data_IF_365282439333
#
_entry.id   IF_365282439333
#
_cell.length_a   1.000
_cell.length_b   1.000
_cell.length_c   1.000
_cell.angle_alpha   90.00
_cell.angle_beta   90.00
_cell.angle_gamma   90.00
#
_symmetry.space_group_name_H-M   'P 1'
#
loop_
_entity.id
_entity.type
_entity.pdbx_description
1 polymer ?
#
# COMPACT_ATOMS: atom_id res chain seq x y z
N UNK A 1 12.53 -46.41 -10.25
CA UNK A 1 12.33 -44.62 -9.66
C UNK A 1 12.73 -43.72 -10.27
N UNK A 2 14.01 -43.87 -11.06
CA UNK A 2 14.93 -42.64 -12.11
C UNK A 2 14.18 -42.20 -12.88
N UNK A 3 12.81 -42.73 -13.57
CA UNK A 3 12.17 -41.85 -14.70
C UNK A 3 11.34 -41.29 -13.90
N UNK A 4 10.51 -41.44 -12.55
CA UNK A 4 9.45 -40.56 -11.78
C UNK A 4 9.89 -39.01 -11.22
N UNK A 5 11.06 -38.96 -10.97
CA UNK A 5 11.50 -37.88 -10.91
C UNK A 5 11.46 -36.25 -11.68
N UNK A 6 12.02 -37.20 -13.22
CA UNK A 6 11.93 -36.03 -14.39
C UNK A 6 10.72 -35.80 -15.09
N UNK A 7 9.90 -36.66 -14.83
CA UNK A 7 8.25 -36.16 -14.95
C UNK A 7 7.92 -35.45 -14.07
N UNK A 8 7.80 -35.47 -13.17
CA UNK A 8 7.19 -34.69 -11.96
C UNK A 8 7.69 -33.62 -11.72
N UNK A 9 9.06 -33.02 -12.13
CA UNK A 9 9.62 -31.78 -12.26
C UNK A 9 8.92 -31.13 -13.57
N UNK A 10 9.08 -31.83 -15.00
CA UNK A 10 8.68 -31.03 -16.36
C UNK A 10 6.73 -30.91 -15.54
N UNK A 11 5.82 -32.10 -14.80
CA UNK A 11 4.38 -31.59 -14.68
C UNK A 11 4.56 -30.16 -13.81
N UNK A 12 5.01 -30.08 -12.60
CA UNK A 12 5.27 -28.94 -11.90
C UNK A 12 5.89 -27.31 -12.54
N UNK A 13 6.91 -27.63 -13.19
CA UNK A 13 7.13 -26.46 -14.71
C UNK A 13 6.25 -26.03 -15.65
N UNK A 14 5.51 -27.21 -16.11
CA UNK A 14 4.18 -26.83 -17.02
C UNK A 14 2.92 -26.42 -16.32
N UNK A 15 2.89 -26.49 -14.51
CA UNK A 15 2.15 -26.11 -13.73
C UNK A 15 2.29 -24.75 -13.26
N UNK A 16 3.40 -23.86 -13.05
CA UNK A 16 4.29 -23.19 -13.05
C UNK A 16 4.26 -22.34 -14.04
N UNK A 17 4.06 -22.66 -15.21
CA UNK A 17 4.45 -21.57 -16.78
C UNK A 17 2.99 -21.52 -16.92
N UNK A 18 1.86 -22.44 -16.50
CA UNK A 18 0.24 -22.19 -16.99
C UNK A 18 -0.35 -20.84 -15.95
N UNK A 19 0.07 -20.86 -14.44
CA UNK A 19 -0.20 -20.41 -13.86
C UNK A 19 0.53 -18.80 -13.88
N UNK A 20 1.42 -18.66 -14.52
CA UNK A 20 2.28 -17.48 -14.71
C UNK A 20 1.30 -17.08 -16.11
N UNK A 21 1.11 -17.53 -16.74
CA UNK A 21 0.46 -16.62 -18.11
C UNK A 21 -0.66 -16.27 -17.76
N UNK A 22 -1.63 -17.39 -16.99
CA UNK A 22 -3.13 -17.05 -16.62
C UNK A 22 -3.01 -15.57 -15.88
N UNK A 23 -1.99 -15.57 -14.50
CA UNK A 23 -1.40 -14.51 -14.03
C UNK A 23 -1.45 -13.08 -14.92
N UNK A 24 -0.50 -13.29 -15.74
CA UNK A 24 -0.22 -12.35 -16.48
C UNK A 24 -1.22 -11.96 -17.27
N UNK A 25 -2.07 -12.92 -17.83
CA UNK A 25 -3.45 -11.95 -18.35
C UNK A 25 -4.24 -11.36 -17.86
N UNK A 26 -4.34 -11.63 -15.94
CA UNK A 26 -5.43 -11.22 -15.68
C UNK A 26 -4.74 -9.21 -14.85
N UNK A 27 -3.40 -9.42 -14.80
CA UNK A 27 -2.59 -8.17 -14.99
C UNK A 27 -2.39 -7.20 -15.74
N UNK A 28 -3.38 -7.78 -16.93
CA UNK A 28 -2.85 -6.60 -17.95
C UNK A 28 -3.44 -5.75 -18.07
N UNK A 29 -2.54 -4.36 -18.14
CA UNK A 29 -2.56 -3.01 -17.72
C UNK A 29 -4.01 -2.28 -17.96
N UNK A 30 -5.13 -2.38 -17.42
CA UNK A 30 -6.15 -1.62 -17.07
C UNK A 30 -5.17 -0.31 -16.18
N UNK A 31 -5.49 0.90 -17.45
CA UNK A 31 -4.78 2.06 -16.65
C UNK A 31 -6.32 2.38 -16.22
N UNK A 32 -6.48 2.57 -15.07
CA UNK A 32 -7.30 2.95 -13.91
C UNK A 32 -7.51 4.53 -14.38
N UNK A 33 -8.85 4.83 -15.41
CA UNK A 33 -9.79 5.92 -15.46
C UNK A 33 -10.45 5.77 -14.73
N UNK A 34 -10.13 6.37 -13.18
CA UNK A 34 -11.47 5.63 -12.06
C UNK A 34 -11.58 7.45 -11.94
N UNK A 35 -12.97 7.74 -12.02
CA UNK A 35 -13.18 9.40 -11.88
C UNK A 35 -13.62 9.64 -10.51
N UNK A 36 -13.10 10.35 -10.55
CA UNK A 36 -13.64 11.14 -9.23
C UNK A 36 -14.93 11.17 -9.14
N UNK A 37 -15.98 10.63 -7.91
CA UNK A 37 -16.92 10.62 -7.43
C UNK A 37 -17.63 11.86 -7.76
N UNK A 38 -18.95 12.27 -7.99
CA UNK A 38 -18.97 14.04 -7.77
C UNK A 38 -19.15 14.23 -6.33
N UNK A 39 -19.32 13.57 -5.41
CA UNK A 39 -19.28 13.36 -4.01
C UNK A 39 -18.09 12.34 -3.22
N UNK A 40 -16.91 13.49 -3.71
CA UNK A 40 -15.36 12.05 -3.46
C UNK A 40 -15.34 12.61 -1.55
N UNK A 41 -16.04 12.01 -0.70
CA UNK A 41 -15.50 11.51 0.52
C UNK A 41 -14.17 11.78 0.85
N UNK A 42 -13.97 12.39 1.82
CA UNK A 42 -12.37 13.53 1.95
C UNK A 42 -11.61 12.21 2.57
N UNK A 43 -10.17 12.26 2.79
CA UNK A 43 -9.70 10.90 2.75
C UNK A 43 -8.53 11.55 3.95
N UNK A 44 -7.69 10.63 4.79
CA UNK A 44 -7.06 10.26 5.55
C UNK A 44 -5.78 9.60 5.18
N UNK A 45 -5.16 9.64 4.62
CA UNK A 45 -3.90 8.93 4.26
C UNK A 45 -3.02 8.22 5.25
N UNK A 46 -3.03 7.95 6.17
CA UNK A 46 -1.53 7.25 6.77
C UNK A 46 -0.23 6.58 6.34
N UNK A 47 0.70 7.28 6.52
CA UNK A 47 2.14 7.08 6.54
C UNK A 47 3.08 6.93 7.51
N UNK A 48 3.21 5.79 7.95
CA UNK A 48 3.99 5.02 9.07
C UNK A 48 5.67 5.61 8.40
N UNK A 49 6.41 5.83 9.15
CA UNK A 49 8.01 6.16 8.60
C UNK A 49 8.87 5.72 9.89
N UNK A 50 9.82 4.80 9.65
CA UNK A 50 10.78 4.12 9.74
C UNK A 50 12.42 4.21 8.95
N UNK A 51 13.60 5.07 9.24
CA UNK A 51 14.66 5.83 8.62
C UNK A 51 14.44 6.16 6.87
N UNK A 52 15.34 6.26 6.71
CA UNK A 52 15.45 6.68 5.02
C UNK A 52 16.27 5.29 4.14
N UNK A 53 15.07 5.33 3.52
CA UNK A 53 15.05 4.26 2.18
C UNK A 53 15.05 4.97 0.88
N UNK A 54 15.86 4.08 0.11
CA UNK A 54 15.74 4.54 -1.48
C UNK A 54 14.77 5.04 -2.13
N UNK A 55 14.84 6.13 -2.83
CA UNK A 55 13.22 6.79 -3.53
C UNK A 55 11.78 7.23 -2.58
N UNK A 56 12.83 7.22 -1.28
CA UNK A 56 11.80 7.69 -0.08
C UNK A 56 11.01 8.89 -0.42
N UNK A 57 12.10 10.05 -0.87
CA UNK A 57 11.57 11.26 -1.23
C UNK A 57 10.42 11.49 -2.19
N UNK A 58 10.69 10.62 -3.35
CA UNK A 58 10.15 10.49 -4.59
C UNK A 58 8.89 9.88 -3.86
N UNK A 59 8.89 8.59 -3.45
CA UNK A 59 7.57 8.18 -3.04
C UNK A 59 6.33 8.75 -1.93
N UNK A 60 7.24 9.84 -1.15
CA UNK A 60 6.29 10.50 -0.67
C UNK A 60 5.93 11.63 -1.10
N UNK A 61 6.38 12.53 -2.25
CA UNK A 61 6.30 13.24 -3.10
C UNK A 61 4.78 12.82 -4.18
N UNK A 62 4.86 11.53 -4.54
CA UNK A 62 3.64 10.88 -5.24
C UNK A 62 2.32 10.88 -4.47
N UNK A 63 2.19 11.00 -2.99
CA UNK A 63 1.37 11.39 -2.36
C UNK A 63 0.77 12.73 -2.42
N UNK A 64 1.79 13.76 -2.51
CA UNK A 64 1.52 15.24 -2.77
C UNK A 64 0.77 15.85 -4.01
N UNK A 65 1.36 15.05 -4.61
CA UNK A 65 0.94 14.72 -6.10
C UNK A 65 -0.25 14.06 -6.52
N UNK A 66 -1.06 13.53 -5.30
CA UNK A 66 -2.97 12.88 -5.89
C UNK A 66 -3.57 14.45 -6.27
N UNK A 67 -4.37 13.48 -7.60
CA UNK A 67 -5.37 14.60 -7.90
C UNK A 67 -6.61 13.91 -7.27
N UNK A 68 -6.84 14.77 -6.55
CA UNK A 68 -8.29 14.26 -5.08
C UNK A 68 -8.07 15.31 -4.72
N UNK A 69 -9.51 15.70 -4.35
CA UNK A 69 -10.32 17.31 -4.27
C UNK A 69 -10.26 17.38 -2.70
N UNK A 70 -10.11 16.33 -1.90
CA UNK A 70 -9.98 16.40 -0.19
C UNK A 70 -9.45 15.32 0.41
N UNK A 71 -7.91 15.45 0.85
CA UNK A 71 -7.49 14.79 1.30
C UNK A 71 -6.13 15.23 2.51
N UNK A 72 -6.02 14.27 3.51
CA UNK A 72 -5.24 14.60 4.23
C UNK A 72 -3.84 13.61 4.65
N UNK A 73 -2.27 14.08 4.41
CA UNK A 73 -1.42 13.31 4.95
C UNK A 73 -1.70 13.24 5.77
N UNK A 74 -1.15 12.37 6.66
CA UNK A 74 -0.47 12.09 8.64
C UNK A 74 0.24 10.90 8.14
N UNK A 75 1.50 11.55 8.40
CA UNK A 75 3.03 10.57 8.62
C UNK A 75 3.60 10.92 10.34
N UNK A 76 3.94 9.45 10.60
CA UNK A 76 4.23 9.17 12.16
C UNK A 76 5.20 8.63 11.30
N UNK A 77 6.91 9.06 13.06
CA UNK A 77 7.41 8.51 13.20
C UNK A 77 7.87 8.31 14.88
N UNK A 78 7.92 6.75 14.88
CA UNK A 78 8.61 6.72 16.58
C UNK A 78 9.51 7.69 17.19
N UNK A 79 10.60 7.53 16.40
CA UNK A 79 11.74 8.59 16.82
C UNK A 79 11.37 9.94 16.57
N UNK A 80 11.37 10.94 17.42
CA UNK A 80 11.25 12.15 16.70
C UNK A 80 12.34 13.27 15.95
N UNK A 81 13.55 12.46 16.06
CA UNK A 81 14.45 12.29 15.38
C UNK A 81 14.60 11.32 13.86
N UNK A 82 13.83 10.95 13.70
CA UNK A 82 13.60 10.14 12.13
C UNK A 82 13.99 10.85 10.92
N UNK A 83 15.13 10.07 10.34
CA UNK A 83 15.40 11.45 9.01
C UNK A 83 14.28 10.95 7.82
N UNK A 84 13.79 10.84 8.18
CA UNK A 84 12.40 10.84 7.04
C UNK A 84 11.65 12.15 7.29
N UNK A 85 11.69 12.31 8.74
CA UNK A 85 10.61 13.34 8.90
C UNK A 85 11.32 14.85 8.06
N UNK A 86 12.79 14.55 8.28
CA UNK A 86 13.36 15.83 7.25
C UNK A 86 12.91 16.19 5.67
N UNK A 87 12.76 14.82 5.26
CA UNK A 87 12.20 14.71 3.41
C UNK A 87 10.78 15.28 3.69
N UNK A 88 9.72 15.03 4.62
CA UNK A 88 8.41 15.51 4.76
C UNK A 88 8.33 17.18 5.25
N UNK A 89 9.04 17.27 6.07
CA UNK A 89 9.19 19.02 6.47
C UNK A 89 9.52 19.55 5.02
N UNK A 90 10.44 19.17 4.25
CA UNK A 90 10.82 20.19 2.64
C UNK A 90 9.54 19.61 2.12
N UNK A 91 8.89 18.66 1.79
CA UNK A 91 7.95 18.48 0.88
C UNK A 91 6.67 19.10 1.37
N UNK A 92 6.17 19.21 2.93
CA UNK A 92 5.36 20.54 3.35
C UNK A 92 5.39 21.90 2.97
N UNK A 93 6.86 21.99 2.98
CA UNK A 93 7.41 23.78 2.58
C UNK A 93 6.95 23.85 0.80
N UNK A 94 6.96 22.63 -0.11
CA UNK A 94 6.72 22.97 -1.08
C UNK A 94 6.00 22.19 -1.81
N UNK A 95 4.42 21.90 -1.18
CA UNK A 95 3.17 21.83 -1.19
C UNK A 95 2.40 22.14 0.14
N UNK A 96 2.66 23.80 0.04
CA UNK A 96 2.00 24.30 1.69
C UNK A 96 0.60 24.05 1.15
N UNK A 97 -0.31 23.56 0.24
CA UNK A 97 -1.75 23.84 -0.34
C UNK A 97 -1.94 22.37 0.35
N UNK A 98 -1.25 21.38 0.60
CA UNK A 98 -1.68 19.71 1.52
C UNK A 98 -1.79 19.56 2.71
N UNK A 99 -3.06 19.40 2.70
CA UNK A 99 -3.09 19.11 4.49
C UNK A 99 -2.04 18.05 4.98
N UNK A 100 -1.50 18.24 6.08
CA UNK A 100 -0.38 17.83 6.56
C UNK A 100 -0.40 17.59 7.64
N UNK A 101 -0.53 16.45 8.90
CA UNK A 101 -0.18 16.23 10.04
C UNK A 101 1.30 15.19 10.21
N UNK A 102 1.91 15.60 11.33
CA UNK A 102 3.28 14.88 11.66
C UNK A 102 2.74 14.54 12.92
N UNK A 103 2.95 13.13 13.48
CA UNK A 103 3.13 12.60 15.03
C UNK A 103 3.99 11.67 15.16
N UNK A 104 4.74 12.85 16.42
CA UNK A 104 6.21 11.87 16.89
C UNK A 104 5.55 11.84 18.24
N UNK A 105 6.39 10.46 18.38
CA UNK A 105 7.43 9.81 19.79
C UNK A 105 6.81 8.59 20.52
N UNK A 106 7.56 8.37 21.66
CA UNK A 106 7.09 6.95 21.77
C UNK A 106 5.99 6.47 21.74
N UNK A 107 5.65 5.37 20.44
CA UNK A 107 4.31 4.85 20.54
C UNK A 107 4.14 3.81 21.72
N UNK A 108 2.85 3.09 21.92
CA UNK A 108 2.75 2.55 22.67
C UNK A 108 3.53 1.07 22.40
N UNK A 109 3.93 0.07 23.57
CA UNK A 109 4.66 -1.07 23.14
C UNK A 109 4.01 -1.96 22.64
N UNK A 110 4.13 -2.86 21.75
CA UNK A 110 3.83 -3.75 21.11
C UNK A 110 4.89 -4.19 20.16
N UNK A 111 4.45 -5.56 19.62
CA UNK A 111 5.31 -6.45 18.70
C UNK A 111 5.16 -5.95 17.15
N UNK A 112 3.89 -5.48 16.43
CA UNK A 112 4.15 -4.73 15.86
C UNK A 112 4.43 -3.08 15.46
N UNK A 113 5.05 -2.64 15.53
CA UNK A 113 6.10 -0.94 15.01
C UNK A 113 4.93 -0.22 14.57
N UNK A 114 4.97 -0.91 13.04
CA UNK A 114 4.53 -0.14 12.27
C UNK A 114 2.58 0.26 12.92
N UNK A 115 1.87 -0.88 13.17
CA UNK A 115 0.39 -0.45 14.07
C UNK A 115 0.64 0.25 15.17
N UNK A 116 1.44 -0.07 15.66
CA UNK A 116 2.00 1.18 17.63
C UNK A 116 1.70 2.36 17.09
N UNK A 117 2.60 2.61 15.38
CA UNK A 117 3.06 3.80 15.05
C UNK A 117 1.44 4.34 13.80
N UNK A 118 0.61 3.35 13.81
CA UNK A 118 -0.76 3.97 13.40
C UNK A 118 -1.70 4.04 14.07
N UNK A 119 -2.12 3.23 15.46
CA UNK A 119 -2.31 3.78 17.07
C UNK A 119 -2.11 5.34 17.43
N UNK A 120 -0.50 5.65 17.50
CA UNK A 120 -0.72 6.76 17.71
C UNK A 120 -1.09 8.06 16.35
N UNK A 121 -0.97 8.14 15.60
CA UNK A 121 -1.26 8.66 14.42
C UNK A 121 -2.95 8.65 14.45
N UNK A 122 -3.50 8.21 14.66
CA UNK A 122 -5.05 7.92 14.73
C UNK A 122 -5.66 9.03 15.24
N UNK A 123 -5.20 9.91 15.93
CA UNK A 123 -5.72 10.87 16.61
C UNK A 123 -5.81 12.11 15.60
N UNK A 124 -4.54 12.59 14.98
CA UNK A 124 -4.58 13.53 14.13
C UNK A 124 -5.46 13.45 12.71
N UNK A 125 -6.35 12.28 12.28
CA UNK A 125 -7.10 11.83 11.60
C UNK A 125 -8.38 12.82 11.63
N UNK A 126 -8.43 13.96 10.28
CA UNK A 126 -10.03 14.32 10.36
C UNK A 126 -10.99 14.20 9.40
N UNK A 127 -10.78 12.65 8.78
CA UNK A 127 -11.48 12.21 8.14
C UNK A 127 -11.75 10.92 8.19
N UNK A 128 -13.37 10.54 7.87
CA UNK A 128 -13.67 8.78 8.42
C UNK A 128 -13.36 7.94 7.12
N UNK A 129 -12.74 8.44 6.11
CA UNK A 129 -11.84 7.14 5.50
C UNK A 129 -10.77 7.35 5.64
N UNK A 130 -9.75 5.98 5.77
CA UNK A 130 -8.59 5.86 6.15
C UNK A 130 -8.25 4.83 4.94
N UNK A 131 -6.59 5.86 4.56
CA UNK A 131 -5.95 4.88 3.89
C UNK A 131 -4.65 4.76 4.04
N UNK A 132 -4.09 3.06 4.83
CA UNK A 132 -2.80 3.11 5.17
C UNK A 132 -2.08 2.78 4.08
N UNK A 133 -0.98 3.30 4.08
CA UNK A 133 -0.04 3.10 3.08
C UNK A 133 1.62 3.03 3.74
N UNK A 134 2.48 1.82 3.03
CA UNK A 134 3.80 1.93 3.67
C UNK A 134 4.39 3.38 2.94
N UNK A 135 5.53 3.68 3.71
CA UNK A 135 6.61 4.63 3.13
C UNK A 135 6.78 4.88 1.84
N UNK A 136 7.36 3.60 1.60
CA UNK A 136 8.24 3.50 0.17
C UNK A 136 6.87 2.86 -1.47
N UNK A 137 5.78 3.17 -0.93
CA UNK A 137 4.66 2.71 -2.22
C UNK A 137 4.74 4.46 -3.25
N UNK A 138 4.95 3.88 -4.33
CA UNK A 138 4.57 4.91 -5.27
C UNK A 138 3.43 4.87 -5.61
N UNK A 139 2.85 6.60 -6.16
CA UNK A 139 1.59 5.90 -6.31
C UNK A 139 1.21 6.78 -7.47
N UNK A 140 0.33 6.70 -8.64
CA UNK A 140 -0.43 7.31 -9.54
C UNK A 140 -1.58 8.13 -9.01
N UNK A 141 -1.52 9.79 -9.97
CA UNK A 141 -2.43 11.08 -9.25
C UNK A 141 -3.47 10.36 -9.24
N UNK A 142 -4.42 9.67 -10.23
CA UNK A 142 -5.49 8.99 -9.79
C UNK A 142 -5.58 7.90 -8.40
N UNK A 143 -4.74 7.72 -7.39
CA UNK A 143 -4.86 6.49 -6.62
C UNK A 143 -5.90 6.32 -5.69
N UNK A 144 -6.23 7.90 -5.42
CA UNK A 144 -7.34 7.56 -4.11
C UNK A 144 -8.90 7.69 -4.85
N UNK A 145 -8.89 8.42 -6.55
CA UNK A 145 -9.85 8.33 -7.07
C UNK A 145 -10.33 6.40 -7.29
N UNK A 146 -9.39 6.17 -7.68
CA UNK A 146 -9.54 4.29 -7.84
C UNK A 146 -10.06 3.61 -6.25
N UNK A 147 -9.33 3.96 -5.06
CA UNK A 147 -9.57 3.18 -3.88
C UNK A 147 -11.40 3.95 -3.16
N UNK A 148 -11.11 5.11 -3.87
CA UNK A 148 -12.32 5.50 -3.30
C UNK A 148 -14.02 5.02 -3.99
N UNK A 149 -13.98 4.58 -5.53
CA UNK A 149 -14.65 4.29 -6.26
C UNK A 149 -15.27 3.25 -6.02
N UNK A 150 -13.78 2.29 -5.65
CA UNK A 150 -13.69 0.81 -5.25
C UNK A 150 -14.94 0.67 -3.81
N UNK A 151 -14.62 1.44 -3.01
CA UNK A 151 -14.82 1.25 -1.49
C UNK A 151 -16.35 2.05 -1.58
N UNK A 152 -16.78 2.60 -2.31
CA UNK A 152 -17.96 3.35 -2.44
C UNK A 152 -19.30 2.64 -2.81
N UNK A 153 -18.69 1.15 -3.30
CA UNK A 153 -19.54 -0.25 -3.46
C UNK A 153 -20.22 -0.38 -2.02
N UNK A 154 -21.36 -0.70 -1.62
CA UNK A 154 -22.03 -1.27 -0.18
C UNK A 154 -21.20 -2.31 0.32
N UNK A 155 -21.13 -3.49 -0.66
CA UNK A 155 -20.41 -4.33 -0.08
C UNK A 155 -19.06 -4.56 0.37
N UNK A 156 -18.36 -3.65 0.04
CA UNK A 156 -16.92 -3.57 -0.38
C UNK A 156 -16.51 -2.84 1.40
N UNK A 157 -16.06 -3.34 2.68
CA UNK A 157 -15.59 -2.91 3.86
C UNK A 157 -13.93 -2.59 3.63
N UNK A 158 -13.66 -3.22 3.12
CA UNK A 158 -11.92 -3.10 2.78
C UNK A 158 -11.65 -3.06 1.40
N UNK A 159 -10.14 -2.00 0.98
CA UNK A 159 -9.66 -2.14 -0.72
C UNK A 159 -8.22 -2.15 -0.13
N UNK A 160 -7.83 -2.82 -1.29
CA UNK A 160 -6.27 -3.14 -1.32
C UNK A 160 -6.31 -3.37 -2.36
N UNK A 161 -4.48 -2.76 -3.06
CA UNK A 161 -4.21 -2.36 -4.40
C UNK A 161 -3.02 -3.68 -4.94
N UNK A 162 -2.90 -4.28 -6.05
CA UNK A 162 -1.79 -5.00 -6.23
C UNK A 162 -0.84 -3.64 -6.71
N UNK A 163 0.96 -4.45 -6.75
CA UNK A 163 1.92 -3.09 -6.96
C UNK A 163 3.07 -3.99 -7.61
N UNK A 164 3.81 -3.23 -7.66
CA UNK A 164 4.76 -3.88 -8.63
C UNK A 164 6.15 -3.51 -7.96
N UNK A 165 7.27 -4.34 -7.94
CA UNK A 165 8.16 -4.41 -7.44
C UNK A 165 9.21 -2.98 -8.24
N UNK A 166 9.44 -1.87 -7.72
CA UNK A 166 10.28 -0.95 -8.60
C UNK A 166 11.92 -0.93 -7.86
N UNK A 167 12.52 -1.07 -8.25
CA UNK A 167 14.27 -1.30 -8.20
C UNK A 167 14.80 -0.06 -7.90
N UNK A 168 15.43 0.46 -6.62
CA UNK A 168 15.74 1.63 -6.51
C UNK A 168 16.96 1.58 -7.27
N UNK A 169 18.35 0.55 -7.24
CA UNK A 169 19.22 0.41 -7.79
C UNK A 169 19.26 -0.65 -9.32
N UNK A 170 20.04 -0.43 -10.14
CA UNK A 170 20.07 -1.25 -11.27
C UNK A 170 21.14 -2.76 -10.63
N UNK A 171 21.31 -2.91 -9.71
CA UNK A 171 22.14 -3.92 -9.39
C UNK A 171 21.08 -5.49 -9.79
N UNK A 172 22.15 -6.41 -10.15
CA UNK A 172 21.52 -7.97 -10.30
C UNK A 172 20.27 -8.01 -9.28
N UNK A 173 20.90 -7.36 -7.97
CA UNK A 173 20.28 -8.50 -6.57
C UNK A 173 18.96 -7.45 -6.64
N UNK A 174 18.70 -5.97 -6.78
CA UNK A 174 17.36 -5.08 -6.75
C UNK A 174 16.55 -5.56 -8.24
N UNK A 175 17.73 -5.67 -9.24
CA UNK A 175 16.47 -6.39 -10.70
C UNK A 175 16.05 -7.65 -10.41
N UNK A 176 16.21 -8.81 -9.66
CA UNK A 176 16.28 -10.07 -9.40
C UNK A 176 14.99 -9.80 -8.08
N UNK A 177 14.82 -8.71 -7.07
CA UNK A 177 14.11 -8.64 -6.14
C UNK A 177 12.56 -8.01 -6.96
N UNK A 178 12.83 -7.32 -7.55
CA UNK A 178 12.04 -6.64 -8.22
C UNK A 178 11.35 -7.61 -9.20
N UNK A 179 11.57 -8.42 -10.02
CA UNK A 179 11.14 -9.21 -10.60
C UNK A 179 10.58 -10.68 -9.72
N UNK A 180 10.48 -10.77 -8.88
CA UNK A 180 10.03 -11.80 -8.13
C UNK A 180 8.78 -11.10 -7.77
N UNK A 181 8.76 -10.30 -7.64
CA UNK A 181 7.45 -9.25 -7.27
C UNK A 181 6.53 -8.65 -8.59
N UNK A 182 7.21 -8.90 -9.49
CA UNK A 182 6.67 -8.60 -11.00
C UNK A 182 5.80 -9.56 -11.59
N UNK A 183 7.00 -10.74 -11.32
CA UNK A 183 6.75 -11.68 -12.36
C UNK A 183 6.62 -13.52 -11.34
N UNK A 184 6.48 -13.01 -10.10
CA UNK A 184 6.24 -14.31 -9.40
C UNK A 184 4.90 -13.73 -8.62
N UNK A 185 5.06 -12.65 -7.39
CA UNK A 185 4.03 -12.23 -6.35
C UNK A 185 2.67 -11.91 -7.19
N UNK A 186 2.82 -10.88 -8.42
CA UNK A 186 2.18 -10.21 -8.61
C UNK A 186 1.29 -10.98 -9.52
N UNK A 187 1.29 -11.90 -10.55
CA UNK A 187 0.56 -12.49 -11.49
C UNK A 187 -0.22 -14.06 -10.45
N UNK A 188 0.52 -14.49 -9.23
CA UNK A 188 0.15 -15.35 -8.41
C UNK A 188 -1.52 -14.47 -7.56
N UNK A 189 -0.76 -13.62 -7.17
CA UNK A 189 -1.59 -12.48 -6.62
C UNK A 189 -3.04 -12.43 -7.59
N UNK A 190 -2.96 -12.23 -8.35
CA UNK A 190 -4.17 -11.80 -9.58
C UNK A 190 -4.85 -13.01 -9.54
N UNK A 191 -4.05 -14.19 -9.43
CA UNK A 191 -5.23 -15.74 -9.68
C UNK A 191 -5.87 -15.73 -8.58
N UNK A 192 -4.77 -15.91 -7.17
CA UNK A 192 -5.46 -16.30 -6.40
C UNK A 192 -6.94 -15.48 -5.99
N UNK A 193 -6.68 -14.27 -6.47
CA UNK A 193 -7.88 -13.59 -6.03
C UNK A 193 -9.03 -13.50 -7.39
N UNK A 194 -8.74 -13.85 -8.26
CA UNK A 194 -9.59 -14.58 -9.72
C UNK A 194 -10.75 -15.70 -8.79
N UNK A 195 -9.48 -16.57 -8.14
CA UNK A 195 -9.94 -17.87 -7.51
C UNK A 195 -10.74 -17.56 -6.14
N UNK A 196 -11.11 -16.23 -5.78
CA UNK A 196 -11.97 -15.98 -4.74
C UNK A 196 -11.40 -15.64 -3.10
N UNK A 197 -9.72 -15.41 -3.42
CA UNK A 197 -9.09 -15.05 -2.33
C UNK A 197 -9.18 -13.81 -2.10
N UNK A 198 -9.87 -13.53 -1.11
CA UNK A 198 -10.19 -11.74 -0.10
C UNK A 198 -9.03 -11.59 0.72
N UNK A 199 -7.78 -11.72 0.96
CA UNK A 199 -7.08 -11.39 1.58
C UNK A 199 -6.36 -9.99 1.35
N UNK A 200 -5.99 -9.31 2.52
CA UNK A 200 -5.78 -7.86 2.46
C UNK A 200 -3.83 -7.62 2.22
N UNK A 201 -4.02 -7.40 1.15
CA UNK A 201 -2.12 -6.82 1.11
C UNK A 201 -1.81 -5.42 2.11
N UNK A 202 -0.42 -5.77 2.93
CA UNK A 202 -0.45 -4.52 3.96
C UNK A 202 -0.15 -3.34 3.03
N UNK A 203 0.71 -3.18 2.35
CA UNK A 203 1.14 -2.19 1.01
C UNK A 203 0.50 -1.22 1.72
N UNK A 204 -0.79 -1.43 1.25
CA UNK A 204 -1.82 -0.52 0.55
C UNK A 204 -3.37 -1.17 1.24
N UNK A 205 -3.95 -0.58 2.24
CA UNK A 205 -4.98 -0.55 2.57
C UNK A 205 -6.06 0.47 2.49
N UNK A 206 -7.28 0.02 2.51
CA UNK A 206 -8.50 1.33 2.35
C UNK A 206 -9.96 0.90 3.24
N UNK A 207 -10.03 1.52 3.75
CA UNK A 207 -11.23 1.36 4.81
C UNK A 207 -12.31 2.56 5.78
N UNK A 208 -13.32 2.25 5.98
CA UNK A 208 -14.24 3.74 6.54
C UNK A 208 -13.68 3.18 8.32
N UNK A 209 -13.74 4.24 8.84
CA UNK A 209 -13.22 4.30 9.88
C UNK A 209 -14.52 3.63 11.14
N UNK A 210 -15.63 3.67 10.88
CA UNK A 210 -16.46 2.50 11.54
C UNK A 210 -15.84 0.87 10.97
N UNK A 211 -15.48 0.72 9.29
CA UNK A 211 -15.55 -0.47 9.17
C UNK A 211 -13.75 -0.97 10.24
N UNK A 212 -12.85 -0.33 10.92
CA UNK A 212 -11.99 -0.23 11.39
C UNK A 212 -12.47 -0.73 13.27
N UNK A 213 -13.20 0.31 13.49
CA UNK A 213 -13.67 0.19 14.90
C UNK A 213 -14.35 -0.88 15.16
N UNK A 214 -15.17 -1.53 14.31
CA UNK A 214 -16.27 -2.63 14.43
C UNK A 214 -15.04 -4.20 14.39
N UNK A 215 -14.18 -4.05 13.97
CA UNK A 215 -12.67 -4.85 14.30
C UNK A 215 -12.11 -4.76 15.59
N UNK A 216 -12.14 -3.57 16.40
CA UNK A 216 -11.62 -3.50 18.06
C UNK A 216 -10.56 -2.21 16.92
N UNK A 217 -10.20 -1.98 15.70
CA UNK A 217 -9.32 -0.43 16.00
C UNK A 217 -8.05 -0.79 15.40
N UNK A 218 -7.28 0.08 15.44
CA UNK A 218 -5.74 -0.45 15.21
C UNK A 218 -5.15 -1.34 16.73
N UNK A 219 -5.71 -1.42 17.60
CA UNK A 219 -5.30 -1.58 19.09
C UNK A 219 -5.51 -3.63 18.65
N UNK A 220 -6.41 -4.03 18.01
CA UNK A 220 -6.64 -5.05 17.64
C UNK A 220 -5.63 -6.12 16.90
N UNK A 221 -4.60 -5.35 15.95
CA UNK A 221 -3.64 -5.76 15.82
C UNK A 221 -2.19 -5.22 16.51
N UNK A 222 -2.43 -4.88 17.42
CA UNK A 222 -1.17 -4.94 17.70
C UNK A 222 0.10 -5.77 17.70
N UNK A 223 -0.38 -6.86 18.42
CA UNK A 223 0.39 -8.47 19.14
C UNK A 223 0.41 -9.30 17.89
#
# INVERSE_FOLDING_TARGET
MAAILPVFAEALCAVGLIQQAIGACLVSPQRSSAKIPEQAPPVTVFKPLHGVEPLLDTALESFFLLDYPQFQLVFGAADPNDPALAIVGRLRQRYPQVDVAVVTGPHREGRNRKVANLIAMRGAARHDLFVISDADMHVAPDFLAAIVTTLARPEVGLVTTFYTGLPATDTLAGRLGAMQINHGFLPGAALARALGRQDCLGATMALRRRDLDAIGGFAALLD
#
